data_IF_587744658499
#
_entry.id   IF_587744658499
#
_cell.length_a   1.000
_cell.length_b   1.000
_cell.length_c   1.000
_cell.angle_alpha   90.00
_cell.angle_beta   90.00
_cell.angle_gamma   90.00
#
_symmetry.space_group_name_H-M   'P 1'
#
loop_
_entity.id
_entity.type
_entity.pdbx_description
1 polymer ?
#
# COMPACT_ATOMS: atom_id res chain seq x y z
N UNK A 1 5.75 -16.55 -7.13
CA UNK A 1 4.97 -17.54 -6.30
C UNK A 1 4.44 -17.49 -5.38
N UNK A 2 3.61 -18.85 -4.79
CA UNK A 2 3.10 -18.68 -3.23
C UNK A 2 3.46 -18.33 -2.64
N UNK A 3 4.92 -18.71 -2.65
CA UNK A 3 5.67 -17.76 -0.97
C UNK A 3 5.76 -16.31 -1.23
N UNK A 4 6.64 -15.98 -2.46
CA UNK A 4 6.20 -14.51 -2.60
C UNK A 4 5.05 -13.55 -1.90
N UNK A 5 3.59 -14.78 -2.24
CA UNK A 5 2.57 -13.85 -1.77
C UNK A 5 2.48 -13.95 -0.67
N UNK A 6 2.54 -15.32 0.45
CA UNK A 6 2.83 -15.48 1.76
C UNK A 6 4.00 -14.26 1.95
N UNK A 7 5.37 -13.83 1.44
CA UNK A 7 5.79 -12.47 2.01
C UNK A 7 5.36 -11.35 1.85
N UNK A 8 4.57 -10.94 1.05
CA UNK A 8 4.26 -10.33 0.71
C UNK A 8 3.13 -9.66 1.74
N UNK A 9 2.12 -10.61 2.10
CA UNK A 9 1.39 -10.30 2.79
C UNK A 9 1.43 -10.17 4.22
N UNK A 10 2.86 -11.15 4.87
CA UNK A 10 3.41 -10.97 6.14
C UNK A 10 3.87 -9.43 5.88
N UNK A 11 4.67 -8.65 5.07
CA UNK A 11 4.81 -7.44 5.17
C UNK A 11 3.83 -6.32 5.27
N UNK A 12 2.50 -6.92 4.39
CA UNK A 12 1.27 -6.11 4.69
C UNK A 12 0.55 -5.89 5.88
N UNK A 13 1.13 -6.91 6.77
CA UNK A 13 0.71 -7.07 7.96
C UNK A 13 1.08 -6.27 9.51
N UNK A 14 2.24 -6.35 8.87
CA UNK A 14 3.45 -5.15 9.62
C UNK A 14 3.78 -3.99 9.61
N UNK A 15 3.02 -3.68 8.49
CA UNK A 15 2.94 -2.05 8.25
C UNK A 15 1.95 -0.93 9.33
N UNK A 16 2.33 -0.38 10.14
CA UNK A 16 1.61 0.44 10.70
C UNK A 16 0.86 1.15 10.07
N UNK A 17 -0.17 1.75 10.79
CA UNK A 17 -1.90 2.39 9.99
C UNK A 17 -1.47 3.74 9.87
N UNK A 18 -1.66 3.54 8.38
CA UNK A 18 -1.24 5.07 8.09
C UNK A 18 -2.31 5.35 6.83
N UNK A 19 -2.97 6.94 6.98
CA UNK A 19 -4.50 7.45 6.60
C UNK A 19 -3.87 7.23 4.55
N UNK A 20 -2.66 6.91 3.93
CA UNK A 20 -1.99 6.88 2.87
C UNK A 20 -1.57 5.63 2.24
N UNK A 21 -1.84 4.48 3.12
CA UNK A 21 -1.58 2.86 3.23
C UNK A 21 -2.74 2.10 3.43
N UNK A 22 -2.73 1.20 2.83
CA UNK A 22 -4.36 0.94 2.80
C UNK A 22 -3.46 -0.72 3.75
N UNK A 23 -4.65 -0.88 4.83
CA UNK A 23 -4.14 -1.76 6.04
C UNK A 23 -5.45 -3.03 5.59
N UNK A 24 -4.23 -4.40 5.80
CA UNK A 24 -4.46 -5.38 5.72
C UNK A 24 -5.65 -5.52 6.81
N UNK A 25 -6.50 -6.35 6.42
CA UNK A 25 -7.53 -6.27 8.13
C UNK A 25 -7.62 -7.81 8.22
N UNK A 26 -7.53 -8.76 7.33
CA UNK A 26 -7.41 -10.74 7.53
C UNK A 26 -7.22 -10.68 6.07
N UNK A 27 -6.50 -11.92 6.20
CA UNK A 27 -6.15 -13.08 4.61
C UNK A 27 -6.37 -14.21 5.30
N UNK A 28 -7.21 -14.86 4.02
CA UNK A 28 -7.69 -16.94 4.05
C UNK A 28 -7.48 -16.97 2.93
N UNK A 29 -6.98 -18.20 3.11
CA UNK A 29 -6.34 -19.09 1.90
C UNK A 29 -7.14 -20.36 1.75
N UNK A 30 -7.63 -20.97 0.65
CA UNK A 30 -8.61 -21.84 0.10
C UNK A 30 -7.58 -23.16 -0.69
N UNK A 31 -8.25 -24.02 -1.11
CA UNK A 31 -7.15 -24.92 -1.91
C UNK A 31 -6.58 -24.02 -3.21
N UNK A 32 -6.86 -23.09 -3.88
CA UNK A 32 -6.99 -22.49 -5.23
C UNK A 32 -6.47 -21.19 -4.92
N UNK A 33 -6.81 -20.24 -3.83
CA UNK A 33 -6.90 -19.20 -4.49
C UNK A 33 -6.54 -18.23 -2.58
N UNK A 34 -6.22 -17.14 -2.92
CA UNK A 34 -5.90 -16.26 -1.51
C UNK A 34 -6.69 -15.13 -1.29
N UNK A 35 -7.24 -15.26 -0.59
CA UNK A 35 -8.05 -13.82 -0.28
C UNK A 35 -7.96 -13.00 0.72
N UNK A 36 -7.65 -11.36 0.46
CA UNK A 36 -7.49 -10.17 1.00
C UNK A 36 -8.49 -9.57 1.43
N UNK A 37 -8.93 -9.52 2.64
CA UNK A 37 -9.60 -8.33 3.29
C UNK A 37 -9.22 -6.85 3.81
N UNK A 38 -9.44 -6.15 2.99
CA UNK A 38 -8.57 -5.06 3.58
C UNK A 38 -9.52 -3.66 3.38
N UNK A 39 -9.17 -2.82 4.14
CA UNK A 39 -10.00 -1.74 4.43
C UNK A 39 -10.40 -1.03 3.25
N UNK A 40 -11.84 -0.25 3.26
CA UNK A 40 -12.58 0.13 2.15
C UNK A 40 -12.07 1.63 1.94
N UNK A 41 -11.21 2.15 1.43
CA UNK A 41 -10.83 3.38 0.78
C UNK A 41 -12.33 3.76 -0.09
N UNK A 42 -12.47 4.92 -0.04
CA UNK A 42 -13.65 5.73 -0.58
C UNK A 42 -12.74 6.21 -2.44
N UNK A 43 -11.52 5.53 -2.59
CA UNK A 43 -11.15 5.99 -3.76
C UNK A 43 -9.79 5.85 -3.50
N UNK A 44 -8.95 5.17 -4.98
CA UNK A 44 -7.14 5.95 -4.75
C UNK A 44 -7.10 6.62 -4.92
N UNK A 45 -6.00 6.27 -5.11
CA UNK A 45 -4.58 8.08 -5.21
C UNK A 45 -4.54 7.98 -6.61
N UNK A 46 -4.34 6.38 -7.46
CA UNK A 46 -4.22 6.58 -8.81
C UNK A 46 -5.48 7.15 -9.46
N UNK A 47 -6.26 6.61 -9.33
CA UNK A 47 -7.52 7.55 -9.73
C UNK A 47 -7.92 8.68 -9.68
N UNK A 48 -7.15 9.45 -8.78
CA UNK A 48 -7.55 10.92 -8.12
C UNK A 48 -6.32 11.27 -9.16
N UNK A 49 -5.39 11.14 -9.26
CA UNK A 49 -4.15 11.28 -10.26
C UNK A 49 -4.53 11.89 -11.60
N UNK A 50 -4.65 10.34 -12.20
CA UNK A 50 -5.54 9.92 -13.30
C UNK A 50 -6.74 11.33 -14.26
N UNK A 51 -7.52 11.29 -12.66
CA UNK A 51 -8.78 11.68 -13.45
C UNK A 51 -8.68 13.45 -13.37
N UNK A 52 -7.52 14.10 -12.57
CA UNK A 52 -6.79 15.84 -13.07
C UNK A 52 -6.43 15.49 -13.93
N UNK A 53 -5.82 14.89 -14.92
CA UNK A 53 -5.52 15.12 -16.26
C UNK A 53 -3.84 15.77 -16.20
N UNK A 54 -3.99 17.41 -15.53
CA UNK A 54 -2.94 18.02 -15.63
C UNK A 54 -2.95 18.85 -14.13
N UNK A 55 -1.59 18.88 -13.86
CA UNK A 55 -1.03 19.76 -12.34
C UNK A 55 -0.23 21.04 -12.82
N UNK A 56 -0.15 21.65 -11.94
CA UNK A 56 0.57 22.56 -11.95
C UNK A 56 1.86 21.98 -11.08
N UNK A 57 2.38 22.37 -10.91
CA UNK A 57 4.27 21.62 -10.22
C UNK A 57 3.81 22.34 -8.89
N UNK A 58 3.28 22.66 -8.56
CA UNK A 58 2.78 22.80 -6.44
C UNK A 58 1.62 21.49 -6.41
N UNK A 59 0.84 21.26 -7.14
CA UNK A 59 0.07 20.51 -6.81
C UNK A 59 0.74 19.05 -7.33
N UNK A 60 1.44 18.90 -7.81
CA UNK A 60 2.05 17.57 -8.63
C UNK A 60 3.08 17.21 -7.55
N UNK A 61 4.01 18.27 -6.84
CA UNK A 61 4.68 18.33 -5.51
C UNK A 61 3.57 17.78 -4.10
N UNK A 62 2.56 18.33 -3.88
CA UNK A 62 1.92 17.72 -2.96
C UNK A 62 1.25 16.18 -3.01
N UNK A 63 1.19 15.74 -4.18
CA UNK A 63 1.01 14.18 -4.56
C UNK A 63 2.27 13.39 -4.51
N UNK A 64 3.30 14.01 -4.91
CA UNK A 64 4.81 13.00 -4.73
C UNK A 64 5.34 12.78 -3.47
N UNK A 65 4.88 14.18 -2.96
CA UNK A 65 5.30 13.95 -1.31
C UNK A 65 4.44 13.07 -0.63
N UNK A 66 3.37 13.12 -0.82
CA UNK A 66 2.63 11.72 0.15
C UNK A 66 2.73 10.46 -0.42
N UNK A 67 3.21 10.40 -2.16
CA UNK A 67 3.85 9.08 -2.34
C UNK A 67 5.03 8.54 -1.33
N UNK A 68 5.95 9.51 -2.01
CA UNK A 68 7.20 9.16 -1.18
C UNK A 68 7.13 9.31 0.44
N UNK A 69 6.47 10.09 1.26
CA UNK A 69 6.43 9.51 2.51
C UNK A 69 5.81 7.86 2.57
N UNK A 70 4.67 7.21 2.12
CA UNK A 70 4.46 6.09 1.62
C UNK A 70 5.74 5.14 1.43
N UNK A 71 6.76 5.37 0.85
CA UNK A 71 7.31 4.67 0.31
C UNK A 71 8.35 4.42 1.02
N UNK A 72 8.59 5.82 2.48
CA UNK A 72 9.60 5.96 3.49
C UNK A 72 9.30 5.01 4.39
N UNK A 73 7.72 4.84 5.08
CA UNK A 73 7.40 3.70 5.55
C UNK A 73 7.15 2.43 5.51
N UNK A 74 6.91 2.19 3.89
CA UNK A 74 7.03 0.84 3.86
C UNK A 74 8.83 0.60 3.96
N UNK A 75 9.63 1.27 3.16
CA UNK A 75 10.93 0.76 3.02
C UNK A 75 11.72 0.64 4.83
N UNK A 76 11.46 1.43 5.57
CA UNK A 76 11.82 1.72 7.30
C UNK A 76 11.52 -0.05 7.62
N UNK A 77 10.00 -0.51 7.02
CA UNK A 77 9.71 -1.66 7.75
C UNK A 77 9.98 -2.74 7.45
N UNK A 78 10.14 -2.57 5.99
CA UNK A 78 10.70 -3.81 5.33
C UNK A 78 12.14 -4.31 5.87
N UNK A 79 13.02 -2.91 6.12
CA UNK A 79 13.77 -3.64 6.53
C UNK A 79 14.07 -3.98 8.00
N UNK A 80 13.51 -3.83 8.43
CA UNK A 80 13.27 -4.05 10.14
C UNK A 80 12.25 -6.20 10.39
N UNK A 81 12.26 -5.81 9.02
CA UNK A 81 11.86 -7.73 8.51
C UNK A 81 12.31 -8.46 8.53
N UNK A 82 13.98 -7.28 8.08
CA UNK A 82 14.93 -8.72 7.48
C UNK A 82 15.76 -8.94 8.39
N UNK A 83 15.95 -8.15 9.52
CA UNK A 83 16.88 -8.25 10.84
C UNK A 83 16.20 -9.06 11.71
#
# INVERSE_FOLDING_TARGET
DIEDLRRQVEIMRHLPEHPNIVSLKYTYEDEDDVHLVMELCKGDLLNRIVRRGYYTERSAACVIKTVVEVVQVINLNSLCLSL
#
